data_IF_179839687492
#
_entry.id   IF_179839687492
#
_cell.length_a   1.000
_cell.length_b   1.000
_cell.length_c   1.000
_cell.angle_alpha   90.00
_cell.angle_beta   90.00
_cell.angle_gamma   90.00
#
_symmetry.space_group_name_H-M   'P 1'
#
loop_
_entity.id
_entity.type
_entity.pdbx_description
1 polymer ?
#
# COMPACT_ATOMS: atom_id res chain seq x y z
N UNK A 1 -24.79 4.89 -13.70
CA UNK A 1 -25.27 3.64 -13.95
C UNK A 1 -26.57 4.18 -13.68
N UNK A 2 -27.84 3.77 -14.73
CA UNK A 2 -28.89 4.15 -13.96
C UNK A 2 -29.70 2.58 -13.70
N UNK A 3 -28.90 1.99 -13.11
CA UNK A 3 -29.51 0.77 -12.54
C UNK A 3 -30.27 -0.22 -13.98
N UNK A 4 -30.69 0.38 -15.16
CA UNK A 4 -31.66 -0.81 -15.52
C UNK A 4 -31.10 -1.65 -16.40
N UNK A 5 -29.85 -2.41 -15.97
CA UNK A 5 -29.30 -3.61 -16.42
C UNK A 5 -28.85 -3.54 -17.81
N UNK A 6 -28.84 -2.04 -18.16
CA UNK A 6 -27.70 -1.81 -19.90
C UNK A 6 -26.80 -1.04 -19.91
N UNK A 7 -25.58 -1.37 -20.40
CA UNK A 7 -24.83 -0.77 -20.53
C UNK A 7 -24.87 -0.14 -21.60
N UNK A 8 -24.84 1.57 -22.22
CA UNK A 8 -25.40 1.71 -23.38
C UNK A 8 -23.93 3.04 -23.64
N UNK A 9 -24.06 3.54 -24.46
CA UNK A 9 -22.84 4.67 -25.11
C UNK A 9 -22.46 5.89 -24.18
N UNK A 10 -23.47 6.18 -23.50
CA UNK A 10 -23.77 7.55 -22.78
C UNK A 10 -23.49 7.17 -21.28
N UNK A 11 -23.35 5.66 -20.44
CA UNK A 11 -23.16 5.14 -19.26
C UNK A 11 -21.41 5.42 -19.77
N UNK A 12 -20.96 4.62 -20.76
CA UNK A 12 -19.44 4.75 -20.94
C UNK A 12 -19.10 6.07 -21.15
N UNK A 13 -19.61 7.26 -21.61
CA UNK A 13 -19.11 7.99 -21.88
C UNK A 13 -19.28 8.81 -20.23
N UNK A 14 -20.42 8.90 -19.36
CA UNK A 14 -20.44 9.58 -18.12
C UNK A 14 -19.41 8.22 -17.29
N UNK A 15 -19.20 7.09 -17.37
CA UNK A 15 -18.15 6.73 -16.73
C UNK A 15 -16.12 6.83 -17.24
N UNK A 16 -16.32 7.14 -18.22
CA UNK A 16 -15.04 7.66 -19.46
C UNK A 16 -14.98 9.39 -18.55
N UNK A 17 -15.68 10.47 -18.56
CA UNK A 17 -15.69 11.49 -17.72
C UNK A 17 -15.66 11.48 -16.18
N UNK A 18 -16.24 10.47 -15.71
CA UNK A 18 -15.76 10.73 -14.09
C UNK A 18 -14.50 10.06 -13.79
N UNK A 19 -13.80 9.06 -14.49
CA UNK A 19 -12.46 8.55 -14.51
C UNK A 19 -11.30 9.58 -14.92
N UNK A 20 -11.62 10.26 -15.74
CA UNK A 20 -11.18 11.80 -15.96
C UNK A 20 -11.17 12.85 -15.33
N UNK A 21 -12.16 12.28 -14.05
CA UNK A 21 -12.11 13.54 -13.06
C UNK A 21 -11.38 12.90 -11.71
N UNK A 22 -11.32 11.51 -11.75
CA UNK A 22 -10.44 10.57 -10.51
C UNK A 22 -9.16 11.26 -10.64
N UNK A 23 -8.53 12.22 -9.59
CA UNK A 23 -6.91 11.84 -9.36
C UNK A 23 -6.92 10.81 -8.50
N UNK A 24 -5.72 9.82 -8.30
CA UNK A 24 -4.86 9.10 -7.56
C UNK A 24 -4.13 10.06 -6.86
N UNK A 25 -4.51 10.08 -5.65
CA UNK A 25 -3.73 11.12 -4.00
C UNK A 25 -3.89 10.16 -3.15
N UNK A 26 -2.96 10.37 -2.10
CA UNK A 26 -2.38 10.25 -1.27
C UNK A 26 -2.85 11.67 -0.24
N UNK A 27 -4.27 11.56 0.49
CA UNK A 27 -3.97 12.73 1.74
C UNK A 27 -3.93 12.37 3.19
N UNK A 28 -2.95 12.80 3.64
CA UNK A 28 -2.63 12.87 5.20
C UNK A 28 -4.19 14.60 5.90
N UNK A 29 -4.89 13.80 6.60
CA UNK A 29 -6.52 14.81 6.81
C UNK A 29 -6.07 14.97 8.27
N UNK A 30 -6.44 16.12 9.13
CA UNK A 30 -6.69 16.03 10.33
C UNK A 30 -8.00 16.08 11.20
N UNK A 31 -8.12 14.92 11.74
CA UNK A 31 -9.24 14.59 12.19
C UNK A 31 -9.79 16.01 13.31
N UNK A 32 -11.22 15.95 13.44
CA UNK A 32 -11.80 17.36 14.45
C UNK A 32 -12.89 18.40 13.34
N UNK A 33 -13.03 18.06 12.19
CA UNK A 33 -13.95 18.33 11.16
C UNK A 33 -15.76 17.64 11.37
N UNK A 34 -16.37 18.57 11.10
CA UNK A 34 -18.25 18.05 11.18
C UNK A 34 -18.51 18.47 9.43
N UNK A 35 -19.20 17.81 8.78
CA UNK A 35 -19.66 17.74 7.25
C UNK A 35 -18.75 17.46 6.24
N UNK A 36 -19.28 18.43 5.22
CA UNK A 36 -17.33 18.10 4.52
C UNK A 36 -15.90 18.65 4.71
N UNK A 37 -15.20 18.06 3.95
CA UNK A 37 -13.87 18.03 4.87
C UNK A 37 -12.97 19.58 3.71
N UNK A 38 -12.90 20.62 4.57
CA UNK A 38 -12.00 21.70 4.58
C UNK A 38 -10.73 21.64 3.75
N UNK A 39 -10.60 22.32 2.73
CA UNK A 39 -8.88 22.04 2.22
C UNK A 39 -7.90 22.50 3.60
N UNK A 40 -8.65 23.29 4.81
CA UNK A 40 -7.49 23.50 5.64
C UNK A 40 -7.54 22.43 6.92
N UNK A 41 -8.18 20.95 6.60
CA UNK A 41 -8.14 19.96 6.82
C UNK A 41 -6.79 19.21 6.48
N UNK A 42 -6.39 19.10 4.83
CA UNK A 42 -5.45 18.16 4.39
C UNK A 42 -3.95 18.92 5.02
N UNK A 43 -3.62 18.08 5.52
CA UNK A 43 -2.11 18.25 6.33
C UNK A 43 -0.97 18.49 5.25
N UNK A 44 -1.35 17.41 3.93
CA UNK A 44 -0.18 17.40 3.05
C UNK A 44 -1.11 16.43 1.82
N UNK A 45 -0.39 16.54 1.01
CA UNK A 45 -0.80 15.36 -0.27
C UNK A 45 0.23 14.86 -1.18
N UNK A 46 0.21 13.78 -1.38
CA UNK A 46 1.22 13.16 -2.51
C UNK A 46 0.20 12.58 -3.64
N UNK A 47 0.77 12.75 -5.13
CA UNK A 47 0.11 12.40 -6.46
C UNK A 47 1.11 11.48 -7.07
N UNK A 48 2.19 11.39 -6.48
CA UNK A 48 3.37 10.15 -7.10
C UNK A 48 3.74 8.89 -6.51
N UNK A 49 3.95 8.13 -7.68
CA UNK A 49 4.49 7.22 -6.90
C UNK A 49 3.39 5.88 -6.18
N UNK A 50 1.77 6.31 -6.57
CA UNK A 50 1.13 5.93 -5.52
C UNK A 50 0.60 4.78 -5.72
N UNK A 51 0.45 3.71 -4.50
CA UNK A 51 -0.32 1.70 -5.01
C UNK A 51 -1.89 1.66 -5.62
N UNK A 52 -1.64 0.67 -6.39
CA UNK A 52 -3.24 0.88 -7.12
C UNK A 52 -3.72 0.06 -6.06
N UNK A 53 -3.35 -1.34 -5.31
CA UNK A 53 -4.23 -1.85 -4.33
C UNK A 53 -4.14 -1.87 -2.72
N UNK A 54 -2.54 -1.83 -2.75
CA UNK A 54 -2.21 -1.99 -1.17
C UNK A 54 -2.50 -0.60 -0.64
N UNK A 55 -3.20 -1.11 1.00
CA UNK A 55 -3.42 0.48 1.81
C UNK A 55 -2.02 0.85 1.94
N UNK A 56 -1.22 2.06 1.94
CA UNK A 56 -0.51 2.81 3.03
C UNK A 56 -0.40 2.11 4.52
N UNK A 57 0.91 2.06 5.16
CA UNK A 57 1.04 1.88 6.28
C UNK A 57 1.77 2.76 6.69
N UNK A 58 1.22 3.23 8.06
CA UNK A 58 2.12 3.97 9.08
C UNK A 58 2.20 3.44 10.02
N UNK A 59 3.92 3.67 10.14
CA UNK A 59 4.44 3.29 11.00
C UNK A 59 5.98 4.05 11.65
N UNK A 60 6.11 3.68 13.00
CA UNK A 60 7.27 4.87 13.90
C UNK A 60 7.11 6.27 12.94
N UNK A 61 5.94 6.81 12.99
CA UNK A 61 6.02 8.36 12.50
C UNK A 61 6.35 8.05 11.14
N UNK A 62 6.44 7.46 10.72
CA UNK A 62 6.82 7.27 8.93
C UNK A 62 5.62 6.61 8.01
N UNK A 63 4.90 7.65 6.89
CA UNK A 63 4.22 6.27 5.88
C UNK A 63 4.68 5.88 4.59
N UNK A 64 4.76 4.48 4.54
CA UNK A 64 5.25 3.62 3.62
C UNK A 64 4.57 3.05 2.43
N UNK A 65 4.72 3.49 1.54
CA UNK A 65 3.10 2.99 0.31
C UNK A 65 4.38 1.69 -0.69
N UNK A 66 4.00 1.04 -0.64
CA UNK A 66 4.28 -0.07 -2.06
C UNK A 66 3.42 -0.56 -3.28
N UNK A 67 3.93 -0.31 -4.27
CA UNK A 67 3.24 -0.25 -5.88
C UNK A 67 4.08 -1.68 -6.36
N UNK A 68 3.04 -1.67 -7.53
CA UNK A 68 3.77 -2.51 -8.45
C UNK A 68 5.44 -2.68 -8.79
N UNK A 69 5.69 -3.54 -9.12
CA UNK A 69 7.60 -3.68 -9.65
C UNK A 69 8.45 -3.60 -7.90
N UNK A 70 7.45 -3.64 -7.11
CA UNK A 70 8.28 -3.63 -6.05
C UNK A 70 9.00 -2.52 -5.64
N UNK A 71 8.26 -1.31 -5.89
CA UNK A 71 8.93 0.10 -5.83
C UNK A 71 8.28 0.61 -4.29
N UNK A 72 8.94 1.01 -3.37
CA UNK A 72 8.53 1.85 -2.23
C UNK A 72 8.92 2.78 -2.34
N UNK A 73 8.02 3.87 -1.16
CA UNK A 73 8.54 5.22 -0.54
C UNK A 73 8.29 5.48 0.75
N UNK A 74 9.31 6.33 1.19
CA UNK A 74 8.49 6.31 2.66
C UNK A 74 8.56 7.80 2.77
N UNK A 75 7.57 8.47 3.62
CA UNK A 75 7.40 9.72 3.56
C UNK A 75 7.10 10.04 5.10
N UNK A 76 7.74 11.04 5.74
CA UNK A 76 7.43 11.58 7.69
C UNK A 76 5.55 11.71 7.19
N UNK A 77 5.39 11.13 8.26
CA UNK A 77 3.81 11.17 8.83
C UNK A 77 3.20 12.61 9.07
N UNK A 78 3.73 13.40 9.56
CA UNK A 78 3.38 15.43 9.64
C UNK A 78 3.94 15.75 8.73
N UNK A 79 4.68 15.66 7.95
CA UNK A 79 4.70 16.99 7.02
C UNK A 79 4.56 15.97 5.35
N UNK A 80 4.52 14.97 5.19
CA UNK A 80 4.75 14.29 3.94
C UNK A 80 6.12 14.29 3.30
N UNK A 81 7.35 15.18 3.99
CA UNK A 81 8.48 15.08 2.88
C UNK A 81 9.14 13.57 2.84
N UNK A 82 9.28 13.39 2.07
CA UNK A 82 10.21 11.86 1.38
C UNK A 82 11.65 11.85 2.38
N UNK A 83 11.52 10.35 2.58
CA UNK A 83 12.69 9.56 3.34
C UNK A 83 13.56 9.27 2.06
N UNK A 84 12.58 9.04 1.24
CA UNK A 84 12.70 8.33 -0.16
C UNK A 84 11.19 8.16 -0.68
N UNK A 85 11.67 8.13 -2.47
CA UNK A 85 10.63 7.96 -3.22
C UNK A 85 10.35 7.28 -4.16
N UNK A 86 9.81 6.39 -4.56
CA UNK A 86 10.19 5.09 -5.71
C UNK A 86 11.53 4.31 -5.95
N UNK A 87 12.18 3.95 -4.55
CA UNK A 87 12.98 3.41 -4.83
C UNK A 87 12.68 1.44 -5.04
N UNK A 88 13.72 0.97 -5.60
CA UNK A 88 13.85 -0.54 -5.82
C UNK A 88 13.70 -1.21 -4.73
N UNK A 89 13.14 -2.23 -4.62
CA UNK A 89 13.65 -3.74 -3.51
C UNK A 89 13.84 -4.74 -4.51
N UNK A 90 14.37 -4.78 -5.55
CA UNK A 90 14.74 -5.93 -6.48
C UNK A 90 13.43 -7.12 -6.05
N UNK A 91 12.08 -7.09 -5.81
CA UNK A 91 11.22 -7.73 -5.41
C UNK A 91 10.38 -7.59 -6.57
N UNK A 92 10.43 -7.61 -8.01
CA UNK A 92 9.65 -7.74 -9.08
C UNK A 92 8.33 -8.21 -8.70
N UNK A 93 6.92 -8.00 -9.26
CA UNK A 93 5.84 -8.62 -9.17
C UNK A 93 4.45 -7.72 -8.95
N UNK A 94 3.62 -7.99 -8.95
CA UNK A 94 2.43 -6.99 -8.60
C UNK A 94 1.95 -7.33 -7.04
N UNK A 95 1.32 -6.60 -6.54
CA UNK A 95 1.32 -6.74 -5.21
C UNK A 95 0.16 -6.00 -4.63
N UNK A 96 -1.21 -6.72 -4.11
CA UNK A 96 -2.31 -7.01 -3.60
C UNK A 96 -2.27 -6.44 -2.31
N UNK A 97 -1.59 -7.87 -1.29
CA UNK A 97 -0.95 -7.41 -0.13
C UNK A 97 -0.88 -6.10 0.34
N UNK A 98 -1.38 -5.76 1.32
CA UNK A 98 -0.60 -4.26 2.26
C UNK A 98 0.58 -4.62 2.91
N UNK A 99 1.39 -4.08 3.05
CA UNK A 99 2.57 -4.11 4.04
C UNK A 99 2.40 -3.88 5.79
N UNK A 100 2.61 -4.71 6.23
CA UNK A 100 2.47 -5.11 7.90
C UNK A 100 3.97 -4.78 8.36
N UNK A 101 4.01 -4.24 9.85
CA UNK A 101 4.84 -3.84 10.33
C UNK A 101 4.90 -4.02 11.89
N UNK A 102 6.18 -4.70 12.16
CA UNK A 102 6.41 -5.41 14.01
C UNK A 102 8.06 -5.33 14.29
N UNK A 103 8.29 -4.97 15.26
CA UNK A 103 10.16 -4.91 15.61
C UNK A 103 10.93 -4.25 14.76
N UNK A 104 10.26 -2.48 14.02
CA UNK A 104 11.14 -1.81 13.29
C UNK A 104 11.41 -2.54 12.10
N UNK A 105 10.93 -3.54 11.20
CA UNK A 105 10.20 -4.53 10.14
C UNK A 105 9.41 -4.44 9.49
N UNK A 106 9.55 -4.12 8.27
CA UNK A 106 8.19 -4.00 7.14
C UNK A 106 8.12 -5.50 6.54
N UNK A 107 6.92 -5.92 6.46
CA UNK A 107 6.76 -6.95 5.85
C UNK A 107 6.04 -6.81 4.70
N UNK A 108 6.73 -6.95 3.25
CA UNK A 108 5.66 -7.06 2.29
C UNK A 108 5.54 -8.16 1.62
N UNK A 109 4.52 -9.09 0.30
CA UNK A 109 4.08 -9.71 -0.20
C UNK A 109 3.97 -9.58 -1.33
N UNK A 110 4.46 -10.48 -2.37
CA UNK A 110 4.13 -10.49 -4.14
C UNK A 110 3.13 -11.62 -4.12
N UNK A 111 2.20 -10.83 -5.51
CA UNK A 111 1.51 -11.77 -6.24
C UNK A 111 2.02 -13.10 -6.75
N UNK A 112 3.67 -13.09 -6.89
CA UNK A 112 4.32 -14.12 -7.16
C UNK A 112 5.01 -14.98 -6.22
N UNK A 113 4.12 -14.70 -4.72
CA UNK A 113 4.85 -15.27 -3.44
C UNK A 113 6.05 -15.37 -3.14
N UNK A 114 6.83 -13.88 -3.41
CA UNK A 114 7.84 -13.23 -2.55
C UNK A 114 7.17 -12.63 -1.46
N UNK A 115 8.37 -12.49 -0.59
CA UNK A 115 7.87 -12.11 0.73
C UNK A 115 9.08 -11.09 0.38
N UNK A 116 9.51 -10.06 1.31
CA UNK A 116 10.56 -9.27 1.59
C UNK A 116 10.23 -8.38 3.22
N UNK A 117 11.28 -8.60 3.50
CA UNK A 117 11.38 -8.16 5.06
C UNK A 117 12.24 -7.22 4.98
N UNK A 118 11.72 -5.50 4.84
CA UNK A 118 12.69 -4.44 4.98
C UNK A 118 12.74 -3.81 6.30
N UNK A 119 13.73 -2.92 6.29
CA UNK A 119 14.31 -2.42 7.71
C UNK A 119 13.27 -0.97 7.60
N UNK A 120 12.34 -0.62 8.95
CA UNK A 120 11.93 0.39 8.92
C UNK A 120 12.28 1.69 9.59
N UNK A 121 12.12 2.92 8.69
CA UNK A 121 13.36 4.15 9.00
C UNK A 121 14.69 4.19 7.63
N UNK A 122 15.40 5.41 7.63
CA UNK A 122 16.46 4.99 6.84
C UNK A 122 15.87 6.18 5.81
N UNK A 123 16.99 6.71 5.19
CA UNK A 123 16.81 7.84 3.70
C UNK A 123 17.23 6.78 2.50
N UNK A 124 17.32 5.26 2.52
CA UNK A 124 16.79 4.46 1.54
C UNK A 124 15.95 3.26 1.91
N UNK A 125 15.68 2.27 1.17
CA UNK A 125 14.86 0.97 1.47
C UNK A 125 15.98 -0.23 1.87
N UNK A 126 16.13 -0.40 2.76
CA UNK A 126 16.81 -1.99 3.80
C UNK A 126 16.49 -2.52 3.54
N UNK A 127 16.41 -3.79 2.70
CA UNK A 127 16.33 -5.38 2.41
C UNK A 127 17.04 -6.24 3.61
N UNK A 128 16.33 -6.86 4.75
CA UNK A 128 16.78 -7.74 5.42
C UNK A 128 17.04 -9.01 5.23
N UNK A 129 15.37 -9.37 4.73
CA UNK A 129 15.25 -11.17 4.80
C UNK A 129 14.49 -10.92 3.27
N UNK A 130 14.54 -12.31 2.38
CA UNK A 130 13.47 -12.38 1.11
C UNK A 130 13.07 -14.20 0.89
N UNK A 131 12.30 -14.43 1.22
CA UNK A 131 11.83 -15.83 0.75
C UNK A 131 11.08 -15.75 -0.20
N UNK A 132 10.99 -16.95 -0.96
CA UNK A 132 9.95 -17.17 -2.17
C UNK A 132 8.84 -18.70 -1.53
N UNK A 133 7.90 -18.31 -1.67
CA UNK A 133 6.95 -19.32 -1.40
C UNK A 133 6.40 -20.27 -2.82
N UNK A 134 6.50 -19.89 -3.82
CA UNK A 134 6.27 -20.55 -5.37
C UNK A 134 5.01 -20.66 -5.87
N UNK A 135 3.87 -19.74 -4.80
CA UNK A 135 2.77 -19.64 -4.87
C UNK A 135 2.02 -18.04 -4.75
N UNK A 136 0.91 -17.95 -5.40
CA UNK A 136 0.06 -16.45 -4.96
C UNK A 136 -0.07 -16.19 -3.60
N UNK A 137 0.72 -15.05 -3.56
CA UNK A 137 -0.10 -14.70 -2.15
C UNK A 137 -0.74 -13.16 -2.36
N UNK A 138 -2.03 -13.26 -2.49
CA UNK A 138 -2.84 -11.88 -2.27
C UNK A 138 -3.36 -11.05 -1.11
N UNK A 139 -3.62 -11.78 -0.11
CA UNK A 139 -3.95 -11.58 1.17
C UNK A 139 -2.86 -10.86 2.10
N UNK A 140 -2.98 -9.60 3.26
CA UNK A 140 -2.34 -8.64 3.51
C UNK A 140 -1.90 -10.31 4.61
N UNK A 141 -0.50 -10.12 5.32
CA UNK A 141 0.10 -10.69 6.49
C UNK A 141 -0.88 -10.56 7.15
N UNK A 142 -0.96 -11.13 8.57
CA UNK A 142 -1.41 -10.64 9.59
C UNK A 142 -0.36 -11.01 11.06
N UNK A 143 0.05 -9.80 11.75
CA UNK A 143 0.39 -9.76 13.05
C UNK A 143 -0.27 -10.21 14.27
N UNK A 144 -0.04 -11.42 14.89
CA UNK A 144 -0.92 -11.54 15.92
C UNK A 144 0.08 -11.99 17.07
N UNK A 145 0.13 -11.07 18.21
CA UNK A 145 1.32 -11.52 19.51
C UNK A 145 2.77 -11.49 18.72
N UNK A 146 3.38 -13.04 18.81
CA UNK A 146 4.94 -12.75 18.63
C UNK A 146 4.63 -13.43 17.32
N UNK A 147 3.88 -13.44 16.22
CA UNK A 147 3.12 -14.43 15.27
C UNK A 147 3.03 -13.57 13.86
N UNK A 148 3.70 -14.08 13.03
CA UNK A 148 3.21 -13.79 11.26
C UNK A 148 2.43 -15.05 11.07
N UNK A 149 0.99 -14.64 10.50
CA UNK A 149 0.37 -15.56 9.42
C UNK A 149 0.30 -14.73 8.33
N UNK A 150 0.52 -16.05 7.40
CA UNK A 150 0.42 -15.72 5.72
C UNK A 150 0.03 -16.44 5.10
N UNK A 151 -1.04 -16.74 4.37
CA UNK A 151 -1.72 -17.19 3.37
C UNK A 151 -1.25 -17.07 1.95
N UNK A 152 -1.12 -18.61 1.40
CA UNK A 152 -0.89 -18.21 0.34
C UNK A 152 -1.67 -19.19 -0.62
N UNK A 153 -2.02 -19.36 -1.79
CA UNK A 153 -3.12 -20.02 -2.71
C UNK A 153 -3.39 -21.38 -2.12
N UNK A 154 -2.88 -21.99 -1.64
CA UNK A 154 -2.69 -23.59 -1.20
C UNK A 154 -2.75 -23.71 0.79
N UNK A 155 -1.95 -22.75 0.90
CA UNK A 155 -1.28 -22.97 2.63
C UNK A 155 -1.57 -21.86 3.30
N UNK A 156 -2.06 -21.87 4.94
CA UNK A 156 -1.50 -21.03 5.92
C UNK A 156 -0.36 -21.37 6.69
N UNK A 157 0.69 -20.18 6.68
CA UNK A 157 1.85 -20.56 7.69
C UNK A 157 1.92 -19.75 8.49
N UNK A 158 2.75 -19.91 9.44
CA UNK A 158 2.52 -19.18 11.10
C UNK A 158 3.68 -19.27 11.42
N UNK A 159 4.65 -18.37 11.19
CA UNK A 159 5.79 -17.55 11.85
C UNK A 159 5.95 -17.42 13.34
N UNK A 160 6.78 -17.63 14.26
CA UNK A 160 6.67 -17.32 15.51
C UNK A 160 7.73 -18.37 16.17
N UNK A 161 8.10 -17.74 17.48
CA UNK A 161 8.83 -18.32 18.80
C UNK A 161 7.77 -19.34 19.12
#
# INVERSE_FOLDING_TARGET
FDLDGRITAEDLDKMKANMAKGENVLIAVRPGGKGEMAESQVAWKQTRGLPYVPSPLCYQGSVYLLRDGGIVSSFDAKTGQPHYQQERIDALGNYYASPVAADGRIIVASLTGKVTVLAAGGEAPKVLHRADFGERISATPALVEDKLYLRTATAMYAFGR
#
